data_IF_892276816329
#
_entry.id   IF_892276816329
#
_cell.length_a   1.000
_cell.length_b   1.000
_cell.length_c   1.000
_cell.angle_alpha   90.00
_cell.angle_beta   90.00
_cell.angle_gamma   90.00
#
_symmetry.space_group_name_H-M   'P 1'
#
loop_
_entity.id
_entity.type
_entity.pdbx_description
1 polymer ?
#
# COMPACT_ATOMS: atom_id res chain seq x y z
N UNK A 1 37.23 -10.66 11.89
CA UNK A 1 36.29 -10.78 12.54
C UNK A 1 35.59 -10.12 13.20
N UNK A 2 34.18 -9.33 12.88
CA UNK A 2 33.94 -8.02 13.80
C UNK A 2 31.69 -9.54 13.82
N UNK A 3 32.00 -9.40 14.88
CA UNK A 3 30.53 -10.10 15.00
C UNK A 3 29.67 -9.19 14.80
N UNK A 4 28.91 -9.35 13.93
CA UNK A 4 27.58 -8.36 13.58
C UNK A 4 26.86 -8.27 14.35
N UNK A 5 26.94 -6.90 15.44
CA UNK A 5 26.52 -6.46 16.21
C UNK A 5 24.99 -6.05 16.01
N UNK A 6 23.73 -6.55 16.55
CA UNK A 6 22.56 -6.18 16.55
C UNK A 6 21.99 -5.32 17.08
N UNK A 7 21.89 -3.76 16.44
CA UNK A 7 21.79 -2.71 17.22
C UNK A 7 20.38 -2.16 17.03
N UNK A 8 19.60 -2.53 16.20
CA UNK A 8 18.13 -2.43 16.08
C UNK A 8 16.83 -3.38 15.57
N UNK A 9 16.06 -3.64 15.75
CA UNK A 9 14.64 -4.91 15.40
C UNK A 9 13.77 -4.08 14.78
N UNK A 10 13.54 -4.18 13.94
CA UNK A 10 12.07 -3.89 12.92
C UNK A 10 10.82 -4.07 13.84
N UNK A 11 10.08 -3.00 14.14
CA UNK A 11 8.87 -3.89 14.72
C UNK A 11 7.61 -3.65 14.19
N UNK A 12 7.61 -2.93 12.85
CA UNK A 12 6.29 -3.09 11.83
C UNK A 12 6.63 -2.40 10.48
N UNK A 13 6.16 -2.88 9.71
CA UNK A 13 6.63 -2.13 8.31
C UNK A 13 4.96 -2.16 7.71
N UNK A 14 4.67 -0.80 7.19
CA UNK A 14 3.74 -0.48 6.98
C UNK A 14 3.89 -0.04 5.26
N UNK A 15 2.58 0.32 4.42
CA UNK A 15 2.38 0.31 3.08
C UNK A 15 1.54 1.15 3.20
N UNK A 16 1.81 1.69 2.00
CA UNK A 16 0.37 3.04 1.36
C UNK A 16 0.56 2.57 0.18
N UNK A 17 -0.30 1.59 -0.45
CA UNK A 17 -0.38 1.35 -1.82
C UNK A 17 -1.08 2.55 -2.49
N UNK A 18 -2.13 3.52 -2.35
CA UNK A 18 -2.50 4.61 -2.58
C UNK A 18 -2.12 5.79 -1.89
N UNK A 19 -1.57 6.91 -1.94
CA UNK A 19 -1.05 8.00 -1.44
C UNK A 19 -2.17 8.83 -0.84
N UNK A 20 -1.95 9.16 0.34
CA UNK A 20 -2.86 10.16 1.01
C UNK A 20 -4.15 9.33 1.60
N UNK A 21 -4.10 7.61 1.32
CA UNK A 21 -5.01 6.81 1.80
C UNK A 21 -4.50 6.18 3.35
N UNK A 22 -5.31 5.45 3.59
CA UNK A 22 -5.21 4.38 4.76
C UNK A 22 -3.87 3.89 4.36
N UNK A 23 -3.00 2.53 5.57
CA UNK A 23 -2.15 1.99 5.16
C UNK A 23 -2.60 0.88 4.88
N UNK A 24 -1.71 -0.40 4.62
CA UNK A 24 -1.85 -1.82 4.96
C UNK A 24 -0.91 -1.97 5.70
N UNK A 25 -1.08 -2.63 7.09
CA UNK A 25 0.14 -3.06 7.84
C UNK A 25 0.17 -4.42 7.34
N UNK A 26 1.60 -4.74 7.26
CA UNK A 26 2.77 -5.95 6.41
C UNK A 26 2.63 -7.02 7.18
N UNK A 27 2.27 -7.84 7.59
CA UNK A 27 1.88 -9.23 8.77
C UNK A 27 3.89 -9.54 8.69
N UNK A 28 3.89 -10.09 9.88
CA UNK A 28 5.07 -10.53 10.66
C UNK A 28 6.03 -11.67 9.70
N UNK A 29 4.73 -12.45 9.48
CA UNK A 29 5.24 -13.57 8.82
C UNK A 29 5.29 -14.12 7.56
N UNK A 30 5.47 -12.85 6.84
CA UNK A 30 4.94 -12.67 5.20
C UNK A 30 6.15 -12.00 4.78
N UNK A 31 6.99 -10.87 5.56
CA UNK A 31 7.60 -10.11 5.32
C UNK A 31 7.21 -8.97 3.80
N UNK A 32 8.03 -8.43 3.67
CA UNK A 32 7.70 -7.51 2.10
C UNK A 32 8.92 -7.55 0.88
N UNK A 33 8.41 -7.18 -0.08
CA UNK A 33 9.42 -7.06 -0.95
C UNK A 33 10.43 -5.66 -0.93
N UNK A 34 11.64 -5.65 -0.78
CA UNK A 34 12.43 -4.32 -0.95
C UNK A 34 13.00 -4.22 -1.99
N UNK A 35 12.62 -2.99 -2.75
CA UNK A 35 13.29 -2.68 -4.19
C UNK A 35 14.33 -1.70 -3.96
N UNK A 36 14.91 -0.79 -5.43
CA UNK A 36 15.43 0.05 -5.29
C UNK A 36 14.92 1.56 -4.84
N UNK A 37 13.67 1.20 -5.00
CA UNK A 37 12.30 2.98 -4.67
C UNK A 37 11.97 2.39 -3.12
N UNK A 38 12.02 1.44 -2.69
CA UNK A 38 11.72 0.69 -1.47
C UNK A 38 10.97 -0.39 -1.41
N UNK A 39 10.19 -0.25 -0.60
CA UNK A 39 8.97 -1.25 -0.70
C UNK A 39 7.86 -1.40 -1.80
N UNK A 40 8.24 -3.21 -2.27
CA UNK A 40 7.06 -2.91 -3.28
C UNK A 40 5.79 -2.59 -3.56
N UNK A 41 5.09 -1.81 -4.49
CA UNK A 41 4.11 -0.90 -4.42
C UNK A 41 3.70 -0.31 -3.56
N UNK A 42 4.73 0.36 -2.60
CA UNK A 42 4.62 1.60 -1.96
C UNK A 42 4.27 2.89 -2.98
N UNK A 43 2.81 3.75 -2.11
CA UNK A 43 2.89 5.20 -2.82
C UNK A 43 2.61 5.09 -4.90
N UNK A 44 2.64 3.60 -5.56
CA UNK A 44 2.23 3.83 -6.56
C UNK A 44 1.67 4.27 -7.55
N UNK A 45 0.23 4.84 -6.97
CA UNK A 45 -0.83 4.64 -6.78
C UNK A 45 -1.17 6.06 -6.32
N UNK A 46 -2.44 7.04 -6.84
CA UNK A 46 -2.61 8.18 -6.02
C UNK A 46 -4.63 8.29 -7.00
N UNK A 47 -5.07 9.02 -5.90
CA UNK A 47 -6.26 9.42 -6.60
C UNK A 47 -6.03 10.38 -7.40
N UNK A 48 -7.63 10.97 -8.42
CA UNK A 48 -7.18 12.41 -8.81
C UNK A 48 -8.47 12.85 -8.84
N UNK A 49 -9.19 14.16 -9.71
CA UNK A 49 -10.45 14.34 -9.96
C UNK A 49 -10.43 14.33 -11.40
N UNK A 50 -11.46 15.00 -11.62
CA UNK A 50 -12.04 14.58 -12.90
C UNK A 50 -11.22 15.69 -13.84
N UNK A 51 -10.96 16.56 -13.63
CA UNK A 51 -9.01 17.29 -14.14
C UNK A 51 -8.15 16.28 -14.48
N UNK A 52 -8.29 15.39 -13.15
CA UNK A 52 -6.65 14.80 -13.42
C UNK A 52 -6.01 15.66 -12.18
N UNK A 53 -6.45 16.54 -11.63
CA UNK A 53 -5.83 16.98 -10.49
C UNK A 53 -5.62 15.92 -9.34
N UNK A 54 -3.87 15.47 -8.70
CA UNK A 54 -4.14 14.99 -7.89
C UNK A 54 -4.27 15.21 -6.32
N UNK A 55 -5.63 14.05 -5.75
CA UNK A 55 -6.29 14.91 -4.35
C UNK A 55 -4.95 14.91 -3.36
N UNK A 56 -5.64 14.96 -2.09
CA UNK A 56 -4.14 14.92 -0.94
C UNK A 56 -5.03 15.23 0.59
N UNK A 57 -5.07 14.04 1.29
CA UNK A 57 -5.60 13.86 2.33
C UNK A 57 -6.20 15.14 3.31
N UNK A 58 -4.96 16.27 3.18
CA UNK A 58 -5.39 17.70 3.59
C UNK A 58 -6.06 18.48 2.48
N UNK A 59 -6.44 18.07 1.66
CA UNK A 59 -8.08 18.82 0.91
C UNK A 59 -8.89 18.06 0.81
N UNK A 60 -9.21 16.76 1.30
CA UNK A 60 -10.03 15.64 1.28
C UNK A 60 -9.59 14.69 2.20
N UNK A 61 -10.29 15.12 4.19
CA UNK A 61 -9.66 14.32 5.04
C UNK A 61 -10.53 12.64 4.76
N UNK A 62 -11.37 12.40 4.03
CA UNK A 62 -12.00 11.23 3.93
C UNK A 62 -11.28 10.40 2.97
N UNK A 63 -10.60 10.76 2.20
CA UNK A 63 -9.17 9.60 2.11
C UNK A 63 -8.41 8.78 2.70
N UNK A 64 -8.72 9.15 4.23
CA UNK A 64 -8.23 8.45 5.45
C UNK A 64 -8.93 7.60 5.42
N UNK A 65 -10.25 7.37 5.03
CA UNK A 65 -11.64 6.40 5.28
C UNK A 65 -10.88 5.10 3.82
N UNK A 66 -10.24 5.50 2.90
CA UNK A 66 -9.89 4.77 1.79
C UNK A 66 -8.88 3.69 2.22
N UNK A 67 -9.19 2.24 2.72
CA UNK A 67 -8.31 1.25 2.64
C UNK A 67 -8.31 0.56 1.79
N UNK A 68 -6.51 0.65 0.94
CA UNK A 68 -6.38 -0.66 0.05
C UNK A 68 -5.45 -1.54 0.71
N UNK A 69 -5.51 -2.75 -0.02
CA UNK A 69 -4.61 -3.87 0.96
C UNK A 69 -4.47 -5.02 -0.69
N UNK A 70 -2.88 -5.00 -0.92
CA UNK A 70 -2.16 -5.70 -1.78
C UNK A 70 -2.45 -7.37 -1.05
N UNK A 71 -3.16 -7.84 -1.76
CA UNK A 71 -3.10 -9.52 -1.63
C UNK A 71 -2.70 -10.34 -3.08
N UNK A 72 -1.23 -10.81 -2.62
CA UNK A 72 0.29 -10.89 -3.69
C UNK A 72 -0.74 -12.11 -4.09
N UNK A 73 -1.33 -13.46 -3.48
CA UNK A 73 -1.66 -14.35 -4.08
C UNK A 73 -3.19 -14.41 -5.32
N UNK A 74 -3.41 -13.43 -4.82
CA UNK A 74 -4.81 -12.89 -5.48
C UNK A 74 -4.38 -12.08 -6.75
N UNK A 75 -3.43 -11.30 -6.69
CA UNK A 75 -3.20 -10.38 -7.78
C UNK A 75 -3.90 -9.55 -7.97
N UNK A 76 -4.02 -8.82 -7.22
CA UNK A 76 -5.16 -7.79 -6.40
C UNK A 76 -5.05 -6.63 -5.62
N UNK A 77 -5.11 -5.56 -5.63
CA UNK A 77 -5.24 -4.57 -4.82
C UNK A 77 -7.25 -4.79 -4.33
N UNK A 78 -7.37 -4.63 -2.84
CA UNK A 78 -8.88 -4.81 -2.78
C UNK A 78 -9.06 -3.14 -1.80
N UNK A 79 -9.82 -2.49 -2.27
CA UNK A 79 -10.31 -1.30 -1.51
C UNK A 79 -11.20 -1.39 -0.82
N UNK A 80 -11.18 -0.70 0.54
CA UNK A 80 -12.72 -0.62 1.64
C UNK A 80 -12.95 0.81 1.75
N UNK A 81 -13.77 1.16 2.19
CA UNK A 81 -14.20 1.85 2.96
C UNK A 81 -14.36 2.26 4.13
N UNK A 82 -13.58 2.44 4.90
CA UNK A 82 -13.48 2.39 6.80
C UNK A 82 -14.64 2.43 7.51
N UNK A 83 -15.21 3.83 7.15
CA UNK A 83 -16.10 4.21 7.46
C UNK A 83 -17.70 4.07 6.72
N UNK A 84 -17.29 3.37 5.82
CA UNK A 84 -18.87 2.64 4.88
C UNK A 84 -18.57 1.35 4.58
N UNK A 85 -18.65 0.40 5.53
CA UNK A 85 -18.38 -1.12 5.09
C UNK A 85 -19.46 -1.68 4.32
N UNK A 86 -20.42 -1.24 4.25
CA UNK A 86 -21.65 -1.69 3.64
C UNK A 86 -21.30 -1.64 2.03
N UNK A 87 -20.77 -0.63 1.88
CA UNK A 87 -20.16 -0.66 0.02
C UNK A 87 -19.40 -1.82 -0.54
N UNK A 88 -18.90 -2.94 0.83
CA UNK A 88 -18.54 -3.62 -0.36
C UNK A 88 -16.76 -3.48 -0.62
N UNK A 89 -16.25 -4.27 -0.82
CA UNK A 89 -14.56 -4.28 -1.61
C UNK A 89 -14.63 -4.21 -3.01
N UNK A 90 -13.42 -2.82 -3.37
CA UNK A 90 -13.50 -3.00 -4.69
C UNK A 90 -11.96 -3.76 -5.28
N UNK A 91 -12.27 -4.73 -6.00
CA UNK A 91 -10.96 -5.54 -6.50
C UNK A 91 -10.65 -4.82 -7.87
N UNK A 92 -9.27 -4.58 -7.48
CA UNK A 92 -8.63 -4.00 -9.05
C UNK A 92 -7.23 -4.92 -8.95
N UNK A 93 -7.41 -5.76 -10.26
CA UNK A 93 -6.60 -6.66 -10.75
C UNK A 93 -4.74 -5.96 -10.53
N UNK A 94 -4.27 -6.76 -10.53
CA UNK A 94 -2.67 -5.96 -10.81
C UNK A 94 -2.19 -6.66 -12.24
N UNK A 95 -1.75 -5.92 -13.16
CA UNK A 95 -1.10 -6.38 -14.25
C UNK A 95 0.11 -7.26 -14.31
N UNK A 96 0.83 -8.17 -14.76
CA UNK A 96 2.34 -8.48 -14.87
C UNK A 96 3.62 -7.88 -14.98
N UNK A 97 3.22 -6.69 -15.94
CA UNK A 97 4.47 -5.82 -16.22
C UNK A 97 5.13 -5.17 -15.18
N UNK A 98 4.23 -4.75 -13.97
CA UNK A 98 4.62 -4.08 -12.65
C UNK A 98 4.94 -5.25 -11.75
N UNK A 99 5.38 -6.52 -11.90
CA UNK A 99 5.94 -7.84 -11.19
C UNK A 99 7.58 -8.37 -11.70
N UNK A 100 7.55 -8.07 -12.77
CA UNK A 100 8.92 -8.88 -13.57
C UNK A 100 10.21 -7.72 -13.84
N UNK A 101 9.99 -7.02 -12.94
CA UNK A 101 11.22 -5.94 -12.65
C UNK A 101 11.85 -6.63 -11.48
N UNK A 102 11.59 -8.01 -10.87
CA UNK A 102 11.99 -8.14 -9.74
C UNK A 102 13.19 -9.09 -10.04
#
# INVERSE_FOLDING_TARGET
>A
GAQDERIATVQELILFPIKSCAPQIVSSSSGWLLTSSGLFLDRVWTLVDAEGVALTQKAEPNMAHVQPSIVMEERAMMVRCLSKPELGTLRISLEEEDVDRM
#
